data_IF_390374057535
#
_entry.id   IF_390374057535
#
_cell.length_a   1.000
_cell.length_b   1.000
_cell.length_c   1.000
_cell.angle_alpha   90.00
_cell.angle_beta   90.00
_cell.angle_gamma   90.00
#
_symmetry.space_group_name_H-M   'P 1'
#
loop_
_entity.id
_entity.type
_entity.pdbx_description
1 polymer ?
#
# COMPACT_ATOMS: atom_id res chain seq x y z
N UNK A 1 -19.51 12.03 18.47
CA UNK A 1 -19.56 10.93 17.50
C UNK A 1 -18.20 10.03 17.04
N UNK A 2 -17.91 8.77 18.00
CA UNK A 2 -17.32 8.59 17.14
C UNK A 2 -17.76 7.11 16.10
N UNK A 3 -16.82 7.66 14.50
CA UNK A 3 -17.03 7.05 13.67
C UNK A 3 -16.44 5.92 13.65
N UNK A 4 -17.12 4.65 13.81
CA UNK A 4 -15.82 3.61 13.89
C UNK A 4 -15.97 3.29 12.35
N UNK A 5 -14.58 2.81 12.03
CA UNK A 5 -14.47 2.48 10.80
C UNK A 5 -15.64 1.47 10.21
N UNK A 6 -15.16 1.11 9.01
CA UNK A 6 -16.01 0.21 8.41
C UNK A 6 -16.06 -0.95 8.19
N UNK A 7 -16.52 -2.14 8.27
CA UNK A 7 -15.83 -3.90 9.33
C UNK A 7 -16.14 -4.31 7.64
N UNK A 8 -15.38 -5.02 7.26
CA UNK A 8 -15.58 -5.79 6.17
C UNK A 8 -15.59 -5.63 4.89
N UNK A 9 -16.00 -6.24 3.62
CA UNK A 9 -15.62 -5.62 2.05
C UNK A 9 -16.28 -4.21 1.72
N UNK A 10 -17.19 -3.41 3.25
CA UNK A 10 -17.40 -2.13 2.63
C UNK A 10 -16.53 -0.90 2.37
N UNK A 11 -15.09 -1.12 2.80
CA UNK A 11 -13.97 -0.34 2.28
C UNK A 11 -13.68 -0.86 1.10
N UNK A 12 -13.50 -1.96 0.59
CA UNK A 12 -13.23 -2.29 -0.36
C UNK A 12 -14.36 -1.80 -2.02
N UNK A 13 -15.88 -2.20 -1.55
CA UNK A 13 -17.39 -1.38 -2.38
C UNK A 13 -16.62 -0.36 -2.16
N UNK A 14 -16.72 0.91 -1.32
CA UNK A 14 -16.25 2.12 -1.29
C UNK A 14 -15.08 2.61 -2.08
N UNK A 15 -14.16 2.50 -2.11
CA UNK A 15 -13.08 2.00 -2.97
C UNK A 15 -13.51 1.98 -4.24
N UNK A 16 -14.36 0.95 -4.61
CA UNK A 16 -14.75 0.49 -6.10
C UNK A 16 -15.55 1.39 -6.64
N UNK A 17 -16.26 2.24 -5.85
CA UNK A 17 -17.67 3.38 -6.39
C UNK A 17 -16.81 4.30 -6.68
N UNK A 18 -15.64 4.87 -5.83
CA UNK A 18 -14.45 5.86 -5.96
C UNK A 18 -13.71 5.56 -7.54
N UNK A 19 -13.51 4.58 -7.53
CA UNK A 19 -13.14 3.98 -8.40
C UNK A 19 -13.20 3.91 -10.08
N UNK A 20 -15.19 3.47 -10.05
CA UNK A 20 -15.25 3.69 -11.27
C UNK A 20 -15.96 4.89 -11.41
N UNK A 21 -16.10 5.61 -10.63
CA UNK A 21 -16.81 7.69 -10.54
C UNK A 21 -15.75 7.90 -11.59
N UNK A 22 -14.44 8.31 -11.49
CA UNK A 22 -13.44 8.16 -12.23
C UNK A 22 -13.79 8.60 -13.82
N UNK A 23 -14.08 7.29 -14.42
CA UNK A 23 -14.90 7.54 -15.54
C UNK A 23 -15.62 8.25 -15.83
N UNK A 24 -16.72 8.92 -15.13
CA UNK A 24 -17.71 9.38 -15.81
C UNK A 24 -17.53 11.04 -15.11
N UNK A 25 -17.27 10.78 -13.79
CA UNK A 25 -17.11 11.91 -12.47
C UNK A 25 -15.81 12.54 -12.71
N UNK A 26 -14.42 12.04 -12.86
CA UNK A 26 -13.22 13.08 -13.06
C UNK A 26 -13.53 14.00 -13.19
N UNK A 27 -13.65 14.23 -14.75
CA UNK A 27 -13.98 15.55 -15.93
C UNK A 27 -14.72 16.77 -15.42
N UNK A 28 -15.69 16.39 -14.69
CA UNK A 28 -16.86 17.33 -14.43
C UNK A 28 -16.50 18.36 -13.45
N UNK A 29 -14.82 17.88 -13.02
CA UNK A 29 -14.37 18.52 -11.38
C UNK A 29 -13.04 19.15 -11.80
N UNK A 30 -12.44 18.69 -12.90
CA UNK A 30 -11.01 19.12 -13.24
C UNK A 30 -11.53 20.46 -14.33
N UNK A 31 -10.13 21.54 -14.66
CA UNK A 31 -10.45 22.20 -15.46
C UNK A 31 -10.75 22.00 -16.90
N UNK A 32 -11.55 22.71 -17.55
CA UNK A 32 -11.55 22.70 -18.78
C UNK A 32 -10.53 22.33 -19.41
N UNK A 33 -9.23 22.63 -19.50
CA UNK A 33 -8.24 22.15 -20.42
C UNK A 33 -7.56 21.07 -19.56
N UNK A 34 -7.86 20.43 -18.64
CA UNK A 34 -7.51 19.09 -18.28
C UNK A 34 -7.98 17.79 -18.47
N UNK A 35 -7.50 17.18 -19.02
CA UNK A 35 -7.93 15.88 -19.50
C UNK A 35 -7.14 14.65 -18.80
N UNK A 36 -8.36 14.06 -17.35
CA UNK A 36 -7.49 12.50 -16.93
C UNK A 36 -7.01 11.50 -18.03
N UNK A 37 -6.05 11.05 -17.44
CA UNK A 37 -5.04 10.15 -18.26
C UNK A 37 -5.74 8.52 -17.47
N UNK A 38 -7.02 8.35 -17.73
CA UNK A 38 -7.33 6.85 -17.20
C UNK A 38 -6.87 5.92 -17.59
N UNK A 39 -5.79 5.50 -18.54
CA UNK A 39 -4.58 4.67 -19.11
C UNK A 39 -3.93 4.31 -18.18
N UNK A 40 -3.62 5.28 -16.67
CA UNK A 40 -2.64 5.10 -15.92
C UNK A 40 -2.76 5.47 -14.18
N UNK A 41 -3.97 4.66 -13.90
CA UNK A 41 -4.59 4.91 -12.51
C UNK A 41 -3.26 3.61 -11.86
N UNK A 42 -3.04 4.56 -10.65
CA UNK A 42 -2.02 4.00 -9.36
C UNK A 42 -3.32 4.33 -7.92
N UNK A 43 -3.18 2.59 -7.54
CA UNK A 43 -3.79 2.78 -6.06
C UNK A 43 -2.61 2.88 -5.41
N UNK A 44 -2.82 3.29 -4.01
CA UNK A 44 -2.32 3.82 -2.81
C UNK A 44 -3.20 3.21 -1.53
N UNK A 45 -2.27 2.37 -0.82
CA UNK A 45 -3.04 2.71 0.44
C UNK A 45 -2.14 2.29 1.28
N UNK A 46 -2.41 3.06 2.77
CA UNK A 46 -1.07 2.73 4.16
C UNK A 46 -2.52 1.75 5.14
N UNK A 47 -1.44 0.76 5.48
CA UNK A 47 -2.24 0.23 6.46
C UNK A 47 -3.26 -1.08 5.88
N UNK A 48 -4.84 -0.45 6.79
CA UNK A 48 -5.95 -1.37 6.37
C UNK A 48 -6.42 -0.86 4.92
N UNK A 49 -5.74 0.56 4.60
CA UNK A 49 -6.00 1.44 3.38
C UNK A 49 -4.91 0.24 2.48
N UNK A 50 -4.04 0.36 2.43
CA UNK A 50 -3.21 -0.84 1.85
C UNK A 50 -3.57 -2.56 1.03
N UNK A 51 -4.43 -2.79 2.22
CA UNK A 51 -5.44 -4.02 2.00
C UNK A 51 -6.53 -3.92 1.11
N UNK A 52 -7.07 -2.65 1.06
CA UNK A 52 -8.18 -2.25 0.50
C UNK A 52 -7.58 -2.17 -0.67
N UNK A 53 -6.50 -1.51 -1.17
CA UNK A 53 -5.86 -1.29 -2.68
C UNK A 53 -5.34 -2.44 -3.23
N UNK A 54 -4.90 -3.70 -2.72
CA UNK A 54 -4.66 -5.06 -2.80
C UNK A 54 -5.97 -5.51 -3.24
N UNK A 55 -6.97 -5.60 -2.30
CA UNK A 55 -8.32 -6.36 -2.87
C UNK A 55 -8.87 -5.71 -4.32
N UNK A 56 -9.03 -4.34 -4.29
CA UNK A 56 -9.32 -3.50 -5.41
C UNK A 56 -8.45 -4.32 -6.54
N UNK A 57 -7.63 -3.90 -6.54
CA UNK A 57 -6.68 -4.67 -7.76
C UNK A 57 -6.48 -6.13 -8.46
N UNK A 58 -6.86 -7.11 -7.20
CA UNK A 58 -7.76 -8.19 -7.19
C UNK A 58 -8.99 -8.44 -8.19
N UNK A 59 -9.34 -7.31 -7.91
CA UNK A 59 -10.84 -7.58 -8.83
C UNK A 59 -12.23 -7.53 -7.58
N UNK A 60 -11.96 -7.51 -6.38
CA UNK A 60 -12.68 -7.65 -5.47
C UNK A 60 -13.96 -6.21 -5.61
N UNK A 61 -14.80 -6.51 -4.83
CA UNK A 61 -15.65 -5.09 -5.12
C UNK A 61 -16.16 -4.82 -6.73
N UNK A 62 -15.69 -5.33 -7.69
CA UNK A 62 -16.49 -5.12 -9.38
C UNK A 62 -15.72 -3.94 -9.70
N UNK A 63 -14.96 -3.62 -9.51
CA UNK A 63 -13.83 -2.50 -10.20
C UNK A 63 -14.05 -2.32 -11.44
N UNK A 64 -14.91 -1.67 -12.84
CA UNK A 64 -14.56 -1.13 -13.84
C UNK A 64 -13.35 -0.62 -14.05
N UNK A 65 -12.87 0.19 -13.43
CA UNK A 65 -11.54 0.94 -13.04
C UNK A 65 -10.49 0.15 -13.66
N UNK A 66 -9.60 0.09 -14.62
CA UNK A 66 -8.11 -0.88 -14.60
C UNK A 66 -7.25 -0.22 -13.50
N UNK A 67 -6.39 -0.72 -12.66
CA UNK A 67 -5.39 -0.36 -12.47
C UNK A 67 -3.45 -0.92 -13.04
N UNK A 68 -3.11 0.30 -13.09
CA UNK A 68 -1.72 0.43 -13.82
C UNK A 68 -0.70 -0.39 -12.71
N UNK A 69 -0.75 0.45 -11.33
CA UNK A 69 0.33 0.08 -10.33
C UNK A 69 -0.09 -0.07 -9.19
N UNK A 70 0.14 -0.61 -7.91
CA UNK A 70 -0.35 -0.60 -7.07
C UNK A 70 0.99 -0.45 -5.55
N UNK A 71 0.56 0.27 -4.63
CA UNK A 71 1.40 0.57 -3.63
C UNK A 71 0.83 0.39 -1.88
N UNK A 72 1.43 -0.36 -1.50
CA UNK A 72 1.34 -0.74 -0.24
C UNK A 72 1.85 0.58 0.54
N UNK A 73 1.47 1.01 1.41
CA UNK A 73 2.42 1.31 2.31
C UNK A 73 2.32 0.65 3.54
N UNK A 74 3.04 -0.22 4.34
CA UNK A 74 2.87 -0.59 4.92
C UNK A 74 1.17 -1.58 5.49
N UNK A 75 0.87 -2.54 4.28
CA UNK A 75 -0.18 -2.77 4.46
C UNK A 75 -0.63 -3.93 5.70
N UNK A 76 -1.54 -4.21 5.89
CA UNK A 76 -2.20 -5.09 7.65
C UNK A 76 -3.40 -5.79 6.76
N UNK A 77 -3.28 -7.63 6.80
CA UNK A 77 -4.06 -8.34 7.10
C UNK A 77 -5.15 -8.50 7.83
N UNK A 78 -4.65 -8.14 9.02
CA UNK A 78 -5.53 -8.50 10.19
C UNK A 78 -4.36 -9.40 11.05
N UNK A 79 -4.44 -9.55 12.29
CA UNK A 79 -3.90 -9.70 13.48
C UNK A 79 -4.34 -11.16 13.84
N UNK A 80 -3.56 -11.70 15.40
CA UNK A 80 -4.14 -13.07 15.68
C UNK A 80 -5.46 -13.06 16.48
N UNK A 81 -6.66 -12.07 16.02
CA UNK A 81 -8.02 -11.85 16.67
C UNK A 81 -8.58 -12.25 15.33
N UNK A 82 -8.57 -11.95 14.22
CA UNK A 82 -9.03 -11.97 13.10
C UNK A 82 -8.51 -11.44 11.98
N UNK A 83 -8.52 -11.96 10.74
CA UNK A 83 -8.38 -11.39 9.45
C UNK A 83 -9.35 -11.29 9.27
N UNK A 84 -9.14 -10.06 8.70
CA UNK A 84 -10.08 -8.79 8.06
C UNK A 84 -10.51 -9.30 6.70
N UNK A 85 -11.79 -9.09 6.49
CA UNK A 85 -12.65 -9.06 4.56
C UNK A 85 -11.83 -8.13 4.05
N UNK A 86 -11.92 -8.12 2.33
CA UNK A 86 -11.89 -9.87 1.82
C UNK A 86 -10.53 -10.52 2.31
N UNK A 87 -10.70 -12.05 2.46
CA UNK A 87 -9.24 -12.42 2.58
C UNK A 87 -8.11 -12.53 1.54
N UNK A 88 -7.36 -11.93 0.86
CA UNK A 88 -6.42 -11.41 -0.26
C UNK A 88 -5.39 -12.12 -0.35
N UNK A 89 -4.76 -12.32 0.98
CA UNK A 89 -3.60 -13.24 0.97
C UNK A 89 -3.90 -14.80 1.37
N UNK A 90 -3.15 -15.45 0.39
CA UNK A 90 -3.48 -16.98 0.31
C UNK A 90 -2.51 -17.74 1.26
N UNK A 91 -1.49 -17.00 1.14
CA UNK A 91 -0.19 -17.93 2.00
C UNK A 91 0.12 -19.44 1.47
N UNK A 92 -0.40 -19.78 0.59
CA UNK A 92 0.61 -20.86 0.01
C UNK A 92 1.64 -20.91 -0.73
N UNK A 93 2.63 -21.96 -0.17
CA UNK A 93 3.98 -22.31 -0.43
C UNK A 93 3.80 -23.01 -1.82
N UNK A 94 4.52 -22.91 -3.23
CA UNK A 94 4.68 -23.67 -3.82
C UNK A 94 4.41 -24.92 -3.75
N UNK A 95 3.66 -25.91 -3.87
CA UNK A 95 2.97 -27.58 -3.64
C UNK A 95 4.32 -28.34 -2.75
N UNK A 96 3.65 -28.77 -2.14
CA UNK A 96 4.13 -30.08 -1.14
C UNK A 96 4.61 -29.52 -0.12
N UNK A 97 3.84 -29.34 0.94
CA UNK A 97 3.98 -30.40 2.31
C UNK A 97 2.91 -29.78 3.67
N UNK A 98 2.05 -30.79 3.93
CA UNK A 98 1.42 -31.01 4.94
C UNK A 98 1.84 -30.26 6.23
N UNK A 99 1.38 -29.68 6.73
CA UNK A 99 1.60 -29.05 8.23
C UNK A 99 2.56 -28.35 8.49
N UNK A 100 2.11 -26.86 8.76
CA UNK A 100 2.39 -26.09 9.68
C UNK A 100 1.34 -24.83 9.69
N UNK A 101 0.42 -24.75 10.21
CA UNK A 101 -0.01 -23.13 10.38
C UNK A 101 0.77 -22.55 11.62
N UNK A 102 1.75 -21.92 10.66
CA UNK A 102 2.50 -20.32 11.11
C UNK A 102 1.51 -19.55 11.71
N UNK A 103 2.04 -19.19 12.86
CA UNK A 103 1.12 -17.99 13.30
C UNK A 103 1.31 -16.52 12.89
N UNK A 104 0.69 -16.07 12.06
CA UNK A 104 0.83 -14.73 11.49
C UNK A 104 0.83 -13.70 12.53
N UNK A 105 1.74 -13.35 13.78
CA UNK A 105 2.09 -12.38 14.40
C UNK A 105 3.06 -11.81 13.68
N UNK A 106 4.44 -11.11 12.94
CA UNK A 106 4.00 -9.70 13.11
C UNK A 106 4.14 -8.92 11.69
N UNK A 107 4.32 -9.33 10.62
CA UNK A 107 4.24 -8.42 9.15
C UNK A 107 3.58 -9.29 8.05
N UNK A 108 2.20 -8.84 7.36
CA UNK A 108 1.99 -9.32 6.24
C UNK A 108 2.39 -8.96 5.18
N UNK A 109 3.49 -7.52 5.28
CA UNK A 109 3.84 -6.86 4.07
C UNK A 109 4.46 -7.75 2.97
N UNK A 110 5.81 -8.80 3.57
CA UNK A 110 6.10 -9.84 2.95
C UNK A 110 5.13 -10.72 1.67
N UNK A 111 4.28 -10.99 2.36
CA UNK A 111 3.37 -11.69 1.74
C UNK A 111 2.46 -11.15 0.73
N UNK A 112 2.36 -9.52 1.15
CA UNK A 112 1.75 -8.86 -0.34
C UNK A 112 2.80 -9.00 -1.58
N UNK A 113 3.99 -8.58 -0.94
CA UNK A 113 5.13 -8.64 -2.17
C UNK A 113 5.34 -9.80 -2.62
N UNK A 114 5.44 -10.77 -2.16
CA UNK A 114 5.32 -12.83 -2.57
C UNK A 114 4.32 -12.54 -3.36
N UNK A 115 2.78 -12.47 -2.99
CA UNK A 115 1.66 -12.62 -4.10
C UNK A 115 2.12 -11.55 -5.31
N UNK A 116 2.71 -10.22 -5.41
CA UNK A 116 2.80 -9.21 -6.62
C UNK A 116 3.55 -9.62 -7.46
N UNK A 117 2.56 -9.44 -8.65
CA UNK A 117 3.91 -9.44 -10.27
C UNK A 117 4.94 -8.58 -10.48
N UNK A 118 5.72 -9.04 -10.87
CA UNK A 118 6.78 -8.39 -11.30
C UNK A 118 6.60 -6.76 -12.48
N UNK A 119 6.55 -6.13 -12.35
CA UNK A 119 8.36 -5.29 -11.95
C UNK A 119 7.58 -5.15 -10.22
N UNK A 120 8.07 -5.91 -9.24
CA UNK A 120 7.55 -5.59 -7.70
C UNK A 120 8.83 -5.34 -6.45
N UNK A 121 8.70 -4.32 -6.18
CA UNK A 121 9.74 -4.00 -4.76
C UNK A 121 9.28 -3.95 -3.62
N UNK A 122 10.19 -3.76 -2.17
CA UNK A 122 10.39 -4.49 -0.77
C UNK A 122 10.85 -3.81 -0.61
N UNK A 123 10.70 -2.78 0.66
CA UNK A 123 11.41 -1.50 1.19
C UNK A 123 10.65 -2.05 2.64
N UNK A 124 11.87 -1.89 3.60
CA UNK A 124 11.94 -1.75 5.15
C UNK A 124 12.37 -0.73 5.47
N UNK A 125 11.99 0.25 6.30
CA UNK A 125 12.74 1.27 7.06
C UNK A 125 12.56 0.62 8.52
N UNK A 126 13.92 1.24 8.88
CA UNK A 126 14.63 0.85 10.59
C UNK A 126 14.35 2.05 11.05
N UNK A 127 13.70 1.63 12.91
CA UNK A 127 13.81 2.51 13.71
C UNK A 127 11.88 3.41 13.26
N UNK A 128 11.14 3.21 12.53
CA UNK A 128 10.11 3.50 12.06
C UNK A 128 8.76 2.55 12.54
N UNK A 129 7.87 3.27 13.05
CA UNK A 129 6.58 2.70 13.40
C UNK A 129 5.64 3.02 12.59
N UNK A 130 4.53 2.04 12.41
CA UNK A 130 2.98 1.98 11.46
C UNK A 130 2.46 3.27 11.26
N UNK A 131 2.65 4.18 12.20
CA UNK A 131 2.03 5.54 12.40
C UNK A 131 3.05 6.94 12.05
N UNK A 132 4.11 6.19 11.42
CA UNK A 132 5.15 7.50 11.28
C UNK A 132 4.67 8.23 9.54
N UNK A 133 4.57 7.63 8.99
CA UNK A 133 3.71 7.98 7.47
C UNK A 133 2.55 9.07 7.52
N UNK A 134 1.57 9.10 8.81
CA UNK A 134 0.84 9.78 8.95
C UNK A 134 0.74 10.98 9.53
N UNK A 135 0.33 12.21 8.67
CA UNK A 135 0.40 13.57 8.84
C UNK A 135 0.39 14.08 10.47
N UNK A 136 1.53 14.80 10.44
CA UNK A 136 1.31 14.94 12.35
C UNK A 136 0.01 15.69 12.99
N UNK A 137 -0.82 16.01 12.43
CA UNK A 137 -1.86 16.30 12.87
C UNK A 137 -2.74 15.07 12.78
N UNK A 138 -2.95 14.47 14.05
CA UNK A 138 -3.89 12.87 13.73
C UNK A 138 -5.32 13.46 14.93
N UNK A 139 -5.97 14.78 14.43
CA UNK A 139 -7.09 14.35 15.26
C UNK A 139 -8.40 14.09 14.61
N UNK A 140 -8.54 13.90 13.36
CA UNK A 140 -9.61 13.11 12.69
C UNK A 140 -9.17 11.93 12.59
N UNK A 141 -7.82 11.20 12.91
CA UNK A 141 -7.28 9.94 12.44
C UNK A 141 -7.18 9.14 14.04
N UNK A 142 -7.18 9.90 15.08
CA UNK A 142 -6.99 8.87 16.52
C UNK A 142 -8.40 8.36 16.73
N UNK A 143 -9.44 8.80 16.31
CA UNK A 143 -10.89 8.61 16.66
C UNK A 143 -11.07 7.39 15.62
N UNK A 144 -10.81 7.09 14.50
CA UNK A 144 -10.59 6.17 13.48
C UNK A 144 -9.94 5.06 13.93
N UNK A 145 -8.72 5.60 14.61
CA UNK A 145 -7.38 4.23 14.69
C UNK A 145 -7.40 3.42 16.01
N UNK A 146 -8.27 4.47 16.90
CA UNK A 146 -8.32 3.74 18.69
C UNK A 146 -8.57 2.24 18.63
N UNK A 147 -8.95 1.29 17.52
CA UNK A 147 -8.87 0.13 17.90
C UNK A 147 -7.22 -0.61 17.69
N UNK A 148 -6.72 0.16 17.01
CA UNK A 148 -5.21 -0.21 16.42
C UNK A 148 -3.81 0.34 17.42
N UNK A 149 -3.49 -0.64 18.01
CA UNK A 149 -2.12 -0.25 18.96
C UNK A 149 -0.82 -0.44 18.11
N UNK A 150 -1.31 0.96 17.32
CA UNK A 150 -0.14 1.55 15.92
C UNK A 150 1.20 2.00 16.93
N UNK A 151 2.11 1.08 16.77
CA UNK A 151 3.31 1.59 17.28
C UNK A 151 4.07 3.04 16.67
N UNK A 152 4.26 4.00 17.73
CA UNK A 152 5.19 5.25 17.01
C UNK A 152 6.47 4.80 16.83
N UNK A 153 7.55 5.42 15.98
CA UNK A 153 8.50 4.81 16.20
C UNK A 153 9.33 6.16 17.19
N UNK A 154 10.54 6.17 17.24
CA UNK A 154 11.08 7.26 18.24
C UNK A 154 11.69 8.34 17.64
N UNK A 155 11.88 8.55 16.15
CA UNK A 155 12.60 8.84 15.21
C UNK A 155 11.22 10.32 14.41
N UNK A 156 12.20 11.35 13.35
CA UNK A 156 11.21 11.90 13.49
C UNK A 156 10.47 11.72 12.05
N UNK A 157 9.40 12.06 11.80
CA UNK A 157 8.43 11.17 10.99
C UNK A 157 8.55 11.78 9.29
N UNK A 158 9.22 12.70 9.51
CA UNK A 158 9.67 13.93 7.97
C UNK A 158 10.56 12.65 7.31
N UNK A 159 11.81 12.79 7.82
CA UNK A 159 12.43 11.68 6.93
C UNK A 159 11.74 10.75 6.01
N UNK A 160 11.17 9.70 7.48
CA UNK A 160 10.33 8.52 6.47
C UNK A 160 9.40 8.88 5.78
N UNK A 161 8.58 9.96 5.96
CA UNK A 161 7.63 10.63 4.54
C UNK A 161 8.33 10.44 3.09
N UNK A 162 9.89 11.29 3.88
CA UNK A 162 10.36 11.90 2.20
C UNK A 162 10.68 10.57 1.16
N UNK A 163 11.36 9.86 2.69
CA UNK A 163 11.71 8.26 1.92
C UNK A 163 10.82 7.45 1.16
N UNK A 164 9.69 7.61 1.66
CA UNK A 164 8.43 6.49 1.04
C UNK A 164 7.91 7.53 -0.12
N UNK A 165 8.00 8.56 -0.29
CA UNK A 165 7.70 9.65 -1.52
C UNK A 165 8.48 9.54 -2.69
N UNK A 166 9.98 9.44 -2.50
CA UNK A 166 10.73 9.63 -3.18
C UNK A 166 11.28 8.34 -3.86
N UNK A 167 11.02 6.75 -2.74
CA UNK A 167 10.73 5.25 -3.30
C UNK A 167 9.43 5.61 -4.88
N UNK A 168 8.06 5.94 -4.18
CA UNK A 168 6.59 5.39 -4.95
C UNK A 168 7.20 6.60 -5.96
N UNK A 169 7.76 7.51 -6.24
CA UNK A 169 8.18 8.79 -7.44
C UNK A 169 9.24 7.82 -8.40
N UNK A 170 10.07 7.23 -7.98
CA UNK A 170 11.18 6.97 -8.56
C UNK A 170 10.67 5.44 -9.03
N UNK A 171 10.21 4.52 -8.66
CA UNK A 171 9.26 3.49 -8.67
C UNK A 171 8.29 3.69 -10.12
N UNK A 172 7.29 4.85 -10.17
CA UNK A 172 6.47 5.07 -11.08
C UNK A 172 7.13 5.97 -12.07
N UNK A 173 8.10 6.58 -12.10
CA UNK A 173 8.87 6.72 -13.25
C UNK A 173 9.78 5.62 -13.64
N UNK A 174 10.12 4.53 -13.27
CA UNK A 174 10.76 3.41 -13.80
C UNK A 174 9.62 2.55 -14.64
N UNK A 175 8.44 2.44 -13.71
CA UNK A 175 7.37 1.58 -14.35
C UNK A 175 7.11 2.30 -15.96
N UNK A 176 6.50 3.94 -15.65
CA UNK A 176 5.68 4.42 -16.56
C UNK A 176 6.64 5.58 -17.60
N UNK A 177 7.72 5.76 -17.68
CA UNK A 177 8.55 6.40 -18.02
C UNK A 177 9.95 6.09 -18.87
N UNK A 178 10.56 4.47 -18.07
CA UNK A 178 11.51 3.63 -18.51
C UNK A 178 12.86 4.70 -18.16
N UNK A 179 12.54 5.20 -16.78
CA UNK A 179 13.43 6.06 -16.29
C UNK A 179 13.99 5.28 -14.90
N UNK A 180 14.96 4.51 -15.26
CA UNK A 180 15.56 3.53 -14.22
C UNK A 180 16.14 3.97 -13.04
N UNK A 181 16.97 5.30 -13.43
CA UNK A 181 18.16 5.69 -12.83
C UNK A 181 17.74 5.75 -11.37
N UNK A 182 17.04 6.62 -11.01
CA UNK A 182 16.81 6.85 -9.30
C UNK A 182 16.87 5.64 -8.72
N UNK A 183 15.46 4.59 -9.36
CA UNK A 183 14.85 3.48 -8.66
C UNK A 183 16.02 2.87 -8.52
N UNK A 184 16.89 2.59 -9.92
CA UNK A 184 17.62 1.47 -9.64
C UNK A 184 19.21 2.01 -8.54
N UNK A 185 19.64 3.09 -8.48
CA UNK A 185 19.68 3.65 -7.37
C UNK A 185 19.53 3.50 -5.83
N UNK A 186 18.28 3.71 -6.00
CA UNK A 186 18.00 3.40 -4.10
C UNK A 186 17.97 1.98 -4.29
N UNK A 187 17.52 1.09 -4.97
CA UNK A 187 17.89 -0.53 -4.72
C UNK A 187 18.95 -0.89 -4.77
N UNK A 188 19.99 -0.21 -5.28
CA UNK A 188 21.45 -0.94 -5.13
C UNK A 188 22.47 -0.44 -4.08
N UNK A 189 22.04 1.11 -3.69
CA UNK A 189 22.49 2.26 -2.73
C UNK A 189 21.55 2.71 -1.87
N UNK A 190 20.77 1.36 -0.83
CA UNK A 190 19.75 2.25 -0.31
C UNK A 190 20.54 2.99 0.60
N UNK A 191 21.46 3.25 0.94
CA UNK A 191 22.28 4.76 1.88
C UNK A 191 22.03 6.01 1.70
N UNK A 192 21.56 5.87 0.49
CA UNK A 192 21.30 7.31 -0.16
C UNK A 192 19.65 7.83 -0.07
N UNK A 193 19.21 6.95 0.52
CA UNK A 193 17.92 7.05 1.19
C UNK A 193 17.87 7.78 2.46
N UNK A 194 16.86 8.66 2.58
CA UNK A 194 16.73 9.78 4.03
C UNK A 194 17.00 8.86 5.24
N UNK A 195 16.67 7.73 5.31
CA UNK A 195 16.21 6.64 6.61
C UNK A 195 16.73 5.85 6.30
N UNK A 196 17.32 4.51 7.49
CA UNK A 196 18.09 3.59 6.93
C UNK A 196 17.20 2.39 6.08
N UNK A 197 17.36 1.97 5.43
CA UNK A 197 16.89 0.92 4.53
C UNK A 197 17.42 -0.60 5.13
N UNK A 198 16.53 -1.80 5.62
CA UNK A 198 16.81 -2.36 6.18
C UNK A 198 16.71 -3.76 5.28
N UNK A 199 15.64 -4.55 4.49
CA UNK A 199 15.27 -5.31 3.56
C UNK A 199 14.62 -4.41 2.09
N UNK A 200 15.77 -4.60 1.27
CA UNK A 200 15.37 -3.67 0.12
C UNK A 200 15.35 -4.90 -1.18
N UNK A 201 14.18 -5.79 -1.73
CA UNK A 201 13.97 -6.62 -2.88
C UNK A 201 13.12 -5.89 -3.55
N UNK A 202 14.14 -6.31 -5.15
CA UNK A 202 13.02 -5.70 -6.31
C UNK A 202 13.02 -7.07 -7.29
N UNK A 203 12.37 -6.88 -7.78
CA UNK A 203 11.99 -7.97 -9.25
C UNK A 203 11.52 -7.41 -10.23
N UNK A 204 12.30 -7.34 -11.18
CA UNK A 204 12.28 -6.71 -12.47
C UNK A 204 11.40 -7.56 -13.53
N UNK A 205 11.14 -8.87 -13.69
CA UNK A 205 10.52 -9.55 -14.44
C UNK A 205 10.11 -11.41 -13.77
#
# INVERSE_FOLDING_TARGET
MYILPPKGIREVESAAQVANWLQLGLQSVLPENIEPNLKTVVLSGHSRGGKTAFALALGYGDPIQKFSALIGIDPVAGNNFGTTTPHILTYEPNLSTSHFRLPSSKYNHEEFFNESKPPRAHFTAKNYGHMDMLNDDLSGVIGKLADSMCVNGKGPRDPLRRCIGGIVIAFLNYYFQDNEVDFNTIVNEPDVAPVVLDQVQFDAS
#
